data_IF_281446069496
#
_entry.id   IF_281446069496
#
_cell.length_a   1.000
_cell.length_b   1.000
_cell.length_c   1.000
_cell.angle_alpha   90.00
_cell.angle_beta   90.00
_cell.angle_gamma   90.00
#
_symmetry.space_group_name_H-M   'P 1'
#
loop_
_entity.id
_entity.type
_entity.pdbx_description
1 polymer ?
#
# COMPACT_ATOMS: atom_id res chain seq x y z
N UNK A 1 -9.83 19.34 12.66
CA UNK A 1 -9.75 19.32 11.08
C UNK A 1 -10.14 18.61 10.45
N UNK A 2 -11.19 17.60 10.51
CA UNK A 2 -11.11 16.91 9.80
C UNK A 2 -11.48 17.00 7.75
N UNK A 3 -10.74 16.92 7.19
CA UNK A 3 -10.44 17.23 6.00
C UNK A 3 -11.80 16.13 5.30
N UNK A 4 -12.23 16.51 4.16
CA UNK A 4 -12.99 15.68 3.02
C UNK A 4 -11.87 15.15 1.97
N UNK A 5 -10.62 15.31 1.93
CA UNK A 5 -10.11 13.97 1.73
C UNK A 5 -9.91 12.85 1.95
N UNK A 6 -10.51 12.10 0.82
CA UNK A 6 -10.06 10.36 0.43
C UNK A 6 -8.70 10.54 0.75
N UNK A 7 -8.79 9.42 1.99
CA UNK A 7 -7.30 8.91 2.14
C UNK A 7 -7.11 7.37 1.41
N UNK A 8 -6.46 7.11 0.82
CA UNK A 8 -5.68 5.77 -0.15
C UNK A 8 -5.11 5.19 0.60
N UNK A 9 -5.25 3.78 0.96
CA UNK A 9 -4.07 2.49 0.99
C UNK A 9 -3.47 1.82 -0.43
N UNK A 10 -2.84 2.35 -0.91
CA UNK A 10 -2.28 1.25 -1.66
C UNK A 10 -1.15 0.09 -1.66
N UNK A 11 -1.70 -0.83 -1.94
CA UNK A 11 -1.47 -2.26 -1.28
C UNK A 11 -0.45 -2.80 -2.45
N UNK A 12 1.62 -2.43 -2.37
CA UNK A 12 2.04 -3.14 -3.44
C UNK A 12 2.42 -4.53 -3.18
N UNK A 13 2.62 -5.77 -4.16
CA UNK A 13 2.91 -6.48 -3.63
C UNK A 13 4.25 -6.69 -4.98
N UNK A 14 5.27 -7.32 -4.36
CA UNK A 14 6.71 -7.63 -5.04
C UNK A 14 7.53 -8.02 -4.42
N UNK A 15 8.98 -8.00 -4.93
CA UNK A 15 10.17 -8.33 -4.58
C UNK A 15 10.84 -7.59 -3.29
N UNK A 16 10.61 -7.93 -2.08
CA UNK A 16 10.65 -6.99 -0.74
C UNK A 16 11.46 -8.01 -0.09
N UNK A 17 12.26 -9.20 -0.02
CA UNK A 17 12.69 -10.49 0.86
C UNK A 17 13.50 -9.55 1.15
N UNK A 18 14.71 -9.01 0.88
CA UNK A 18 15.76 -8.06 1.41
C UNK A 18 15.00 -7.33 1.73
N UNK A 19 14.10 -6.47 1.64
CA UNK A 19 13.92 -4.79 2.82
C UNK A 19 13.19 -5.28 3.89
N UNK A 20 13.92 -4.42 4.58
CA UNK A 20 13.11 -4.25 5.75
C UNK A 20 11.66 -3.51 5.89
N UNK A 21 10.55 -3.33 6.66
CA UNK A 21 9.11 -2.26 6.44
C UNK A 21 9.33 -1.30 6.30
N UNK A 22 10.37 -0.54 6.98
CA UNK A 22 10.62 0.85 6.62
C UNK A 22 11.51 1.29 5.32
N UNK A 23 11.72 0.31 4.55
CA UNK A 23 12.78 0.25 3.39
C UNK A 23 11.89 0.25 2.50
N UNK A 24 10.81 -0.51 2.52
CA UNK A 24 10.32 -0.90 1.13
C UNK A 24 9.39 0.23 0.62
N UNK A 25 8.52 1.43 1.57
CA UNK A 25 7.70 2.01 0.97
C UNK A 25 8.37 3.61 0.29
N UNK A 26 9.51 4.08 0.96
CA UNK A 26 9.80 5.63 1.13
C UNK A 26 9.79 6.00 -0.41
N UNK A 27 10.36 4.65 -1.38
CA UNK A 27 10.41 4.76 -2.84
C UNK A 27 9.15 5.66 -3.69
N UNK A 28 8.56 4.66 -2.96
CA UNK A 28 6.70 5.05 -3.60
C UNK A 28 6.03 5.85 -3.44
N UNK A 29 6.46 6.39 -2.19
CA UNK A 29 5.98 7.75 -1.45
C UNK A 29 6.47 8.96 -2.02
N UNK A 30 7.86 8.52 -2.61
CA UNK A 30 8.77 9.61 -3.55
C UNK A 30 7.90 9.80 -5.14
N UNK A 31 7.72 8.77 -5.14
CA UNK A 31 6.58 8.32 -6.76
C UNK A 31 5.79 9.61 -7.00
N UNK A 32 4.75 9.65 -5.72
CA UNK A 32 3.42 9.46 -5.76
C UNK A 32 3.00 10.84 -5.46
N UNK A 33 3.77 11.24 -4.55
CA UNK A 33 4.17 13.11 -4.09
C UNK A 33 4.78 13.86 -5.03
N UNK A 34 6.56 13.26 -5.07
CA UNK A 34 7.47 14.13 -5.71
C UNK A 34 7.53 14.89 -7.35
N UNK A 35 7.06 12.30 -7.46
CA UNK A 35 7.22 12.81 -9.23
C UNK A 35 5.65 13.21 -10.00
N UNK A 36 4.99 12.12 -9.35
CA UNK A 36 3.28 11.92 -10.05
C UNK A 36 2.88 13.74 -9.72
N UNK A 37 3.15 14.26 -8.55
CA UNK A 37 2.60 15.35 -7.90
C UNK A 37 1.50 15.49 -7.48
N UNK A 38 1.08 13.94 -6.95
CA UNK A 38 -0.57 13.88 -6.37
C UNK A 38 -0.58 14.20 -5.17
N UNK A 39 -1.44 15.27 -4.56
CA UNK A 39 -2.02 15.83 -3.62
C UNK A 39 -3.17 15.18 -2.94
N UNK A 40 -2.98 13.70 -2.28
CA UNK A 40 -3.53 13.02 -1.59
C UNK A 40 -3.04 12.39 -1.09
N UNK A 41 -3.58 12.00 0.37
CA UNK A 41 -3.05 11.45 1.27
C UNK A 41 -3.00 10.05 1.33
N UNK A 42 -1.41 9.03 1.08
CA UNK A 42 -1.53 7.93 0.52
C UNK A 42 -0.86 7.13 1.98
N UNK A 43 -1.59 5.84 2.18
CA UNK A 43 -0.57 4.76 3.30
C UNK A 43 -0.26 3.37 2.08
N UNK A 44 0.41 3.48 1.99
CA UNK A 44 1.64 2.83 1.46
C UNK A 44 2.20 1.56 1.63
N UNK A 45 1.54 0.37 1.40
CA UNK A 45 2.05 -0.96 1.71
C UNK A 45 2.61 -2.28 1.13
N UNK A 46 3.53 -2.23 1.67
CA UNK A 46 4.71 -2.92 0.50
C UNK A 46 5.08 -4.80 1.44
N UNK A 47 4.18 -5.65 0.93
CA UNK A 47 4.03 -7.22 0.83
C UNK A 47 5.05 -7.69 -0.31
N UNK A 48 5.81 -8.97 0.28
CA UNK A 48 6.10 -10.03 -0.64
C UNK A 48 4.89 -10.75 -0.91
N UNK A 49 4.88 -11.55 -1.92
CA UNK A 49 3.54 -12.58 -3.02
C UNK A 49 3.14 -13.46 -1.66
N UNK A 50 4.29 -13.93 -0.88
CA UNK A 50 3.93 -15.34 0.45
C UNK A 50 3.94 -14.32 1.34
N UNK A 51 3.63 -13.15 2.07
CA UNK A 51 3.30 -12.59 3.05
C UNK A 51 1.98 -11.85 2.28
N UNK A 52 1.31 -11.29 1.18
CA UNK A 52 0.25 -11.04 1.00
C UNK A 52 -0.52 -12.24 0.90
N UNK A 53 -0.48 -13.50 -0.06
CA UNK A 53 -0.96 -14.72 0.24
C UNK A 53 -1.36 -14.98 1.54
N UNK A 54 -0.81 -15.02 2.68
CA UNK A 54 -1.20 -15.50 3.81
C UNK A 54 -2.16 -14.59 4.60
N UNK A 55 -1.95 -12.93 4.20
CA UNK A 55 -2.59 -12.19 4.99
C UNK A 55 -4.64 -12.06 4.68
N UNK A 56 -4.53 -12.48 2.68
CA UNK A 56 -5.64 -12.48 2.29
C UNK A 56 -6.78 -13.44 2.59
N UNK A 57 -6.34 -14.18 4.06
CA UNK A 57 -7.41 -15.14 4.65
C UNK A 57 -7.22 -14.95 6.05
N UNK A 58 -6.86 -13.57 6.20
CA UNK A 58 -7.00 -13.14 7.58
C UNK A 58 -8.23 -12.16 8.05
N UNK A 59 -8.15 -11.29 9.03
CA UNK A 59 -9.16 -10.24 9.30
C UNK A 59 -8.06 -9.18 9.10
N UNK A 60 -7.69 -8.57 7.94
CA UNK A 60 -6.63 -7.49 7.95
C UNK A 60 -6.92 -6.61 6.63
N UNK A 61 -6.55 -5.43 6.15
CA UNK A 61 -6.39 -4.39 5.34
C UNK A 61 -6.20 -5.30 3.86
N UNK A 62 -5.54 -6.54 3.90
CA UNK A 62 -5.03 -7.42 2.44
C UNK A 62 -6.60 -7.60 2.16
N UNK A 63 -7.19 -8.42 3.19
CA UNK A 63 -8.38 -8.98 2.85
C UNK A 63 -9.38 -8.19 2.58
N UNK A 64 -9.67 -6.89 3.14
CA UNK A 64 -10.51 -6.03 2.65
C UNK A 64 -10.12 -5.23 0.92
N UNK A 65 -8.50 -5.40 0.93
CA UNK A 65 -8.82 -4.58 -0.84
C UNK A 65 -8.87 -5.69 -1.32
N UNK A 66 -8.54 -7.20 -0.95
CA UNK A 66 -9.07 -8.05 -2.35
C UNK A 66 -10.59 -8.45 -2.32
N UNK A 67 -11.26 -8.42 -1.45
CA UNK A 67 -12.86 -8.17 -1.63
C UNK A 67 -13.65 -7.03 -2.19
N UNK A 68 -13.06 -6.01 -1.48
CA UNK A 68 -13.88 -4.55 -2.23
C UNK A 68 -13.09 -3.31 -2.98
N UNK A 69 -11.85 -4.16 -3.10
CA UNK A 69 -10.62 -2.75 -3.27
C UNK A 69 -10.35 -3.04 -4.91
N UNK A 70 -9.95 -1.75 -5.78
CA UNK A 70 -9.52 -1.70 -7.10
C UNK A 70 -8.62 -2.45 -7.06
N UNK A 71 -8.14 -3.81 -8.11
CA UNK A 71 -6.79 -4.08 -9.13
C UNK A 71 -6.56 -2.88 -10.33
N UNK A 72 -5.52 -3.01 -10.43
CA UNK A 72 -4.92 -1.90 -11.63
C UNK A 72 -3.55 -2.83 -12.61
#
# INVERSE_FOLDING_TARGET
IVSEDSDVDLIIVGDFEDKGNLQRAPIFYKEWHLVQNIDLPVDIICYTSEEFDKLKNQITIVKEAVEEGMEI
#
